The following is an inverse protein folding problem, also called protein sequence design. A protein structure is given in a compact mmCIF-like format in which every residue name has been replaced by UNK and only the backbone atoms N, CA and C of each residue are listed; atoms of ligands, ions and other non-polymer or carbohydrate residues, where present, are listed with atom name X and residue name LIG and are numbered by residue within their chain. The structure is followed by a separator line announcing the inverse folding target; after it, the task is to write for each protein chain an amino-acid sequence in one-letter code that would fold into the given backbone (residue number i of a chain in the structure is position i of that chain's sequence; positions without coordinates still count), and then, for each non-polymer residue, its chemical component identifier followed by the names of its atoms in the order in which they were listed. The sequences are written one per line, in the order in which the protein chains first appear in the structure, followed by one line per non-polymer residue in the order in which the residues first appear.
data_IF_341852200295
#
_entry.id   IF_341852200295
#
_cell.length_a   1.000
_cell.length_b   1.000
_cell.length_c   1.000
_cell.angle_alpha   90.00
_cell.angle_beta   90.00
_cell.angle_gamma   90.00
#
_symmetry.space_group_name_H-M   'P 1'
#
loop_
_entity.id
_entity.type
_entity.pdbx_description
1 polymer ?
#
# COMPACT_ATOMS: atom_id res chain seq x y z
N UNK A 1 8.51 -9.60 3.81
CA UNK A 1 9.89 -8.83 4.55
C UNK A 1 10.63 -9.97 4.81
N UNK A 2 11.64 -10.21 4.57
CA UNK A 2 13.16 -10.75 4.92
C UNK A 2 13.52 -9.82 5.99
N UNK A 3 14.12 -10.50 7.64
CA UNK A 3 15.18 -9.90 8.12
C UNK A 3 15.66 -11.11 8.25
N UNK A 4 17.33 -10.97 8.21
CA UNK A 4 18.33 -11.47 8.46
C UNK A 4 19.18 -10.92 7.34
N UNK A 5 20.78 -11.76 7.63
CA UNK A 5 22.04 -11.28 6.96
C UNK A 5 22.07 -12.59 6.00
N UNK A 6 22.73 -11.65 4.41
CA UNK A 6 22.88 -11.96 3.61
C UNK A 6 24.32 -11.78 2.88
N UNK A 7 24.93 -12.99 2.47
CA UNK A 7 26.20 -13.08 1.64
C UNK A 7 25.91 -13.72 0.34
N UNK A 8 26.22 -12.25 -0.62
CA UNK A 8 26.14 -12.93 -1.54
C UNK A 8 26.81 -14.02 -2.31
N UNK A 9 26.99 -14.67 -3.74
CA UNK A 9 27.54 -15.77 -3.93
C UNK A 9 29.37 -15.78 -4.29
N UNK A 10 29.43 -13.82 -5.25
CA UNK A 10 30.52 -13.65 -5.06
C UNK A 10 31.70 -13.51 -3.94
N UNK A 11 31.35 -13.78 -2.45
CA UNK A 11 31.72 -13.71 -1.51
C UNK A 11 32.37 -14.66 -1.06
N UNK A 12 31.61 -16.15 -0.90
CA UNK A 12 31.79 -17.42 -0.61
C UNK A 12 32.28 -18.09 -1.30
N UNK A 13 33.50 -18.43 -0.53
CA UNK A 13 34.29 -19.71 -1.75
C UNK A 13 34.34 -20.99 -0.70
N UNK A 14 33.40 -22.03 -1.79
CA UNK A 14 33.39 -23.01 -1.44
C UNK A 14 34.48 -24.20 -2.44
N UNK A 15 35.98 -25.17 -1.86
CA UNK A 15 36.08 -26.19 -2.74
C UNK A 15 34.98 -26.59 -3.26
N UNK A 16 35.15 -26.50 -4.63
CA UNK A 16 34.04 -27.06 -5.58
C UNK A 16 34.72 -28.58 -5.75
N UNK A 17 36.20 -29.08 -5.43
CA UNK A 17 36.21 -30.51 -6.01
C UNK A 17 35.65 -31.54 -4.80
N UNK A 18 35.52 -31.21 -3.57
CA UNK A 18 35.11 -31.34 -2.29
C UNK A 18 33.93 -31.40 -2.28
N UNK A 19 32.96 -30.32 -2.77
CA UNK A 19 31.56 -29.72 -2.11
C UNK A 19 31.14 -31.08 -3.25
N UNK A 20 31.15 -30.67 -4.96
CA UNK A 20 30.71 -31.74 -6.08
C UNK A 20 30.90 -32.99 -5.55
N UNK A 21 31.62 -33.86 -4.74
CA UNK A 21 31.34 -35.38 -4.20
C UNK A 21 30.33 -35.35 -2.79
N UNK A 22 30.02 -34.16 -2.36
CA UNK A 22 29.10 -34.37 -1.39
C UNK A 22 27.42 -33.82 -2.01
N UNK A 23 27.55 -32.74 -2.81
CA UNK A 23 26.40 -32.31 -3.56
C UNK A 23 26.17 -33.25 -4.75
N UNK A 24 26.84 -33.78 -5.44
CA UNK A 24 26.28 -34.36 -7.00
C UNK A 24 25.70 -35.66 -6.56
N UNK A 25 25.76 -36.98 -5.78
CA UNK A 25 24.65 -37.55 -4.99
C UNK A 25 23.70 -37.37 -4.80
N UNK A 26 23.33 -36.20 -4.18
CA UNK A 26 22.26 -35.28 -3.28
C UNK A 26 21.27 -35.13 -4.45
N UNK A 27 22.07 -34.56 -5.30
CA UNK A 27 21.18 -33.70 -6.89
C UNK A 27 20.69 -34.76 -7.51
N UNK A 28 21.41 -36.25 -7.77
CA UNK A 28 20.47 -37.47 -8.34
C UNK A 28 19.22 -37.80 -7.75
N UNK A 29 19.56 -37.72 -5.89
CA UNK A 29 18.16 -38.20 -5.40
C UNK A 29 17.39 -37.09 -5.34
N UNK A 30 17.47 -36.06 -5.33
CA UNK A 30 16.25 -34.79 -4.98
C UNK A 30 15.84 -34.75 -6.61
N UNK A 31 16.40 -35.18 -7.63
CA UNK A 31 15.99 -35.13 -9.25
C UNK A 31 14.60 -35.97 -9.34
N UNK A 32 15.09 -37.37 -8.76
CA UNK A 32 14.12 -38.32 -8.60
C UNK A 32 13.06 -38.65 -7.81
N UNK A 33 13.21 -37.46 -6.51
CA UNK A 33 12.01 -37.35 -5.79
C UNK A 33 11.12 -36.10 -5.61
N UNK A 34 11.84 -35.10 -6.52
CA UNK A 34 10.77 -34.02 -7.61
C UNK A 34 10.44 -34.79 -8.60
N UNK A 35 10.61 -36.07 -9.52
CA UNK A 35 9.58 -36.81 -10.01
C UNK A 35 10.30 -36.41 -11.51
N UNK A 36 11.36 -35.24 -11.71
CA UNK A 36 12.46 -35.13 -13.13
C UNK A 36 11.92 -35.73 -13.71
N UNK A 37 12.06 -36.11 -15.10
CA UNK A 37 11.93 -37.55 -16.12
C UNK A 37 13.39 -37.50 -16.14
N UNK A 38 13.79 -38.77 -16.72
CA UNK A 38 14.81 -39.58 -16.79
C UNK A 38 15.58 -39.29 -18.22
N UNK A 39 17.27 -38.62 -17.77
CA UNK A 39 18.08 -38.13 -19.15
C UNK A 39 18.22 -37.25 -19.21
N UNK A 40 17.04 -36.09 -18.23
CA UNK A 40 17.54 -34.63 -17.84
C UNK A 40 18.42 -34.06 -17.43
N UNK A 41 19.00 -33.02 -17.94
CA UNK A 41 20.69 -32.59 -17.18
C UNK A 41 20.19 -31.62 -16.03
N UNK A 42 20.01 -32.35 -14.63
CA UNK A 42 19.83 -31.64 -13.17
C UNK A 42 20.75 -30.84 -12.39
N UNK A 43 20.91 -29.23 -12.78
CA UNK A 43 22.22 -28.50 -11.90
C UNK A 43 21.44 -28.18 -10.54
N UNK A 44 22.74 -27.50 -10.00
CA UNK A 44 21.88 -26.26 -8.76
C UNK A 44 23.49 -25.53 -8.72
N UNK A 45 22.89 -24.03 -8.93
CA UNK A 45 23.63 -22.89 -8.91
C UNK A 45 23.64 -22.32 -7.27
N UNK A 46 24.80 -21.83 -6.71
CA UNK A 46 25.16 -20.94 -5.54
C UNK A 46 24.66 -19.85 -6.03
N UNK A 47 23.48 -19.16 -4.90
CA UNK A 47 22.44 -18.40 -5.54
C UNK A 47 23.64 -17.45 -3.98
N UNK A 48 23.36 -17.25 -2.85
CA UNK A 48 23.46 -16.61 -1.60
C UNK A 48 24.10 -17.74 -0.19
N UNK A 49 24.13 -17.09 0.46
CA UNK A 49 24.27 -17.63 1.65
C UNK A 49 23.52 -16.64 3.06
N UNK A 50 22.42 -17.27 3.51
CA UNK A 50 21.60 -16.68 4.81
C UNK A 50 22.37 -16.83 6.25
N UNK A 51 22.15 -16.24 7.49
CA UNK A 51 22.55 -15.88 8.13
C UNK A 51 20.93 -15.18 9.39
N UNK A 52 20.41 -16.41 9.96
CA UNK A 52 19.49 -16.30 10.51
C UNK A 52 19.71 -15.98 12.50
N UNK A 53 19.54 -14.95 13.00
CA UNK A 53 20.18 -14.64 14.60
C UNK A 53 18.60 -15.06 14.84
N UNK A 54 18.79 -14.80 16.35
CA UNK A 54 17.47 -14.45 17.22
C UNK A 54 16.70 -13.15 16.62
N UNK A 55 15.24 -13.43 17.12
CA UNK A 55 14.66 -12.36 16.35
C UNK A 55 14.08 -12.34 15.00
N UNK A 56 15.02 -12.74 14.28
CA UNK A 56 15.01 -12.70 12.69
C UNK A 56 14.40 -14.19 12.06
N UNK A 57 14.09 -13.50 10.80
CA UNK A 57 12.76 -14.59 9.96
C UNK A 57 12.60 -14.05 8.63
N UNK A 58 12.31 -15.03 7.73
CA UNK A 58 11.89 -14.74 6.50
C UNK A 58 9.91 -14.91 6.03
N UNK A 59 8.93 -14.13 6.15
CA UNK A 59 7.45 -14.04 6.02
C UNK A 59 7.05 -15.19 4.57
N UNK A 60 6.39 -15.72 5.02
CA UNK A 60 5.79 -16.31 3.63
C UNK A 60 5.98 -15.59 2.27
N UNK A 61 6.63 -16.49 1.41
CA UNK A 61 6.62 -15.71 -0.08
C UNK A 61 6.36 -16.48 -0.85
N UNK A 62 7.12 -16.40 -2.73
CA UNK A 62 7.24 -17.47 -3.50
C UNK A 62 8.07 -16.85 -3.84
N UNK A 63 8.91 -17.82 -4.53
CA UNK A 63 10.69 -17.80 -5.20
C UNK A 63 10.07 -17.61 -6.56
N UNK A 64 10.75 -16.34 -7.31
CA UNK A 64 10.73 -15.93 -9.25
C UNK A 64 11.53 -17.18 -9.51
N UNK A 65 10.97 -17.46 -10.50
CA UNK A 65 11.96 -17.97 -11.57
C UNK A 65 12.91 -16.84 -12.58
N UNK A 66 14.55 -16.83 -11.78
CA UNK A 66 15.20 -15.78 -12.26
C UNK A 66 16.16 -15.40 -13.48
N UNK A 67 15.75 -17.16 -14.30
CA UNK A 67 16.49 -17.64 -15.20
C UNK A 67 15.86 -18.87 -16.15
N UNK A 68 15.85 -18.94 -17.09
CA UNK A 68 15.44 -19.38 -18.28
C UNK A 68 15.36 -21.14 -17.66
N UNK A 69 14.83 -22.00 -17.38
CA UNK A 69 14.95 -23.49 -17.30
C UNK A 69 14.74 -24.00 -15.89
N UNK A 70 15.11 -22.30 -14.72
CA UNK A 70 15.02 -22.58 -13.00
C UNK A 70 13.48 -23.02 -12.89
N UNK A 71 13.52 -24.41 -12.32
CA UNK A 71 12.33 -24.58 -11.61
C UNK A 71 12.43 -24.96 -10.22
N UNK A 72 13.51 -24.32 -9.48
CA UNK A 72 13.62 -24.58 -7.79
C UNK A 72 14.20 -24.15 -6.87
N UNK A 73 14.31 -24.09 -6.00
CA UNK A 73 15.20 -24.00 -4.68
C UNK A 73 15.74 -24.93 -4.01
N UNK A 74 16.87 -25.10 -4.25
CA UNK A 74 18.13 -26.15 -2.41
C UNK A 74 18.21 -25.19 -1.51
N UNK A 75 17.93 -25.44 -0.40
CA UNK A 75 18.15 -24.77 0.64
C UNK A 75 19.45 -26.10 1.37
N UNK A 76 20.36 -25.58 1.44
CA UNK A 76 21.45 -26.20 2.42
C UNK A 76 21.67 -25.86 3.70
N UNK A 77 20.99 -26.39 4.31
CA UNK A 77 21.21 -26.08 5.57
C UNK A 77 22.79 -26.51 6.53
N UNK A 78 23.61 -25.47 7.23
CA UNK A 78 24.81 -25.83 7.72
C UNK A 78 25.02 -26.71 9.08
N UNK A 79 25.53 -27.45 9.18
CA UNK A 79 25.38 -27.65 10.68
C UNK A 79 25.80 -26.71 11.75
N UNK A 80 24.76 -26.20 12.19
CA UNK A 80 24.51 -25.04 13.18
C UNK A 80 23.59 -25.19 14.17
N UNK A 81 23.88 -24.83 15.69
CA UNK A 81 22.89 -24.92 16.88
C UNK A 81 21.90 -23.67 16.90
N UNK A 82 20.99 -24.12 16.83
CA UNK A 82 19.62 -23.12 17.05
C UNK A 82 18.26 -23.57 17.19
N UNK A 83 17.40 -22.73 18.13
CA UNK A 83 16.35 -23.08 17.94
C UNK A 83 15.00 -21.65 17.55
N UNK A 84 13.92 -22.57 16.89
CA UNK A 84 13.22 -22.08 16.12
C UNK A 84 13.51 -21.89 14.83
N UNK A 85 13.60 -21.07 14.40
CA UNK A 85 14.15 -20.82 12.56
C UNK A 85 13.31 -22.23 11.79
N UNK A 86 12.68 -22.62 11.83
CA UNK A 86 11.87 -23.72 11.09
C UNK A 86 11.68 -23.42 9.35
N UNK A 87 12.33 -23.53 8.58
CA UNK A 87 11.90 -23.91 6.95
C UNK A 87 10.45 -24.39 6.87
N UNK A 88 9.84 -23.97 6.81
CA UNK A 88 7.58 -24.12 6.10
C UNK A 88 7.80 -23.84 4.94
N UNK A 89 7.52 -25.27 4.10
CA UNK A 89 7.11 -24.95 2.78
C UNK A 89 5.26 -25.31 2.38
N UNK A 90 5.00 -24.70 1.81
CA UNK A 90 3.30 -25.33 1.39
C UNK A 90 2.98 -25.16 -0.08
N UNK A 91 2.59 -26.20 -0.36
CA UNK A 91 2.27 -26.55 -1.68
C UNK A 91 0.95 -27.18 -1.66
N UNK A 92 -0.08 -27.19 -2.60
CA UNK A 92 -1.51 -27.47 -2.45
C UNK A 92 -2.17 -27.61 -1.21
N UNK A 93 -2.16 -26.64 -0.23
CA UNK A 93 -2.54 -26.87 1.05
C UNK A 93 -2.11 -27.35 1.99
N UNK A 94 -0.55 -28.58 1.59
CA UNK A 94 0.02 -29.61 2.17
C UNK A 94 1.35 -29.25 3.03
N UNK A 95 1.52 -28.93 3.94
CA UNK A 95 2.45 -27.94 4.72
C UNK A 95 3.54 -29.08 5.77
N UNK A 96 5.10 -28.85 5.27
CA UNK A 96 5.86 -29.18 5.56
C UNK A 96 6.84 -28.57 6.37
N UNK A 97 7.38 -28.74 7.25
CA UNK A 97 8.27 -28.01 8.28
C UNK A 97 9.80 -28.86 8.53
N UNK A 98 10.66 -28.00 8.07
CA UNK A 98 11.87 -29.08 7.94
C UNK A 98 12.72 -27.85 9.27
N UNK A 99 13.51 -28.42 10.27
CA UNK A 99 14.56 -28.31 10.85
C UNK A 99 16.11 -28.55 10.96
N UNK A 100 17.11 -27.58 11.01
CA UNK A 100 18.47 -27.80 10.73
C UNK A 100 18.57 -29.12 11.67
N UNK A 101 20.16 -29.47 11.43
CA UNK A 101 20.46 -30.73 12.33
C UNK A 101 22.28 -29.78 13.09
N UNK A 102 22.20 -29.99 14.09
CA UNK A 102 23.80 -29.32 14.88
C UNK A 102 24.84 -29.80 14.02
N UNK A 103 24.39 -31.45 13.83
CA UNK A 103 25.95 -32.30 13.06
C UNK A 103 25.55 -32.18 11.51
N UNK A 104 24.90 -32.20 11.17
CA UNK A 104 24.62 -32.98 9.98
C UNK A 104 24.15 -31.64 8.58
N UNK A 105 24.43 -31.84 7.25
CA UNK A 105 24.12 -31.21 6.44
C UNK A 105 22.61 -31.31 5.94
N UNK A 106 21.37 -30.72 5.82
CA UNK A 106 20.14 -30.78 5.20
C UNK A 106 20.47 -30.29 4.25
N UNK A 107 19.31 -30.75 3.59
CA UNK A 107 19.09 -31.00 1.96
C UNK A 107 17.82 -30.89 2.01
N UNK A 108 16.98 -29.42 1.29
CA UNK A 108 15.58 -29.22 1.05
C UNK A 108 15.69 -28.82 0.20
N UNK A 109 14.42 -29.25 -1.00
CA UNK A 109 14.44 -29.19 -2.34
C UNK A 109 13.10 -28.52 -2.58
N UNK A 110 12.14 -27.49 -3.37
CA UNK A 110 10.87 -27.60 -3.53
C UNK A 110 11.19 -26.82 -4.46
N UNK A 111 10.18 -26.28 -5.72
CA UNK A 111 9.66 -25.89 -7.06
C UNK A 111 9.59 -24.75 -6.56
N UNK A 112 9.41 -23.72 -7.79
CA UNK A 112 9.85 -22.25 -7.63
C UNK A 112 8.53 -21.65 -7.28
N UNK A 113 7.29 -22.25 -7.36
CA UNK A 113 5.70 -22.20 -7.04
C UNK A 113 5.12 -22.41 -5.66
N UNK A 114 6.11 -23.37 -4.58
CA UNK A 114 6.17 -23.42 -3.19
C UNK A 114 6.12 -22.22 -2.95
N UNK A 115 5.24 -21.78 -1.63
CA UNK A 115 5.09 -20.99 -0.71
C UNK A 115 5.63 -20.99 0.38
N UNK A 116 7.10 -20.52 0.75
CA UNK A 116 7.34 -20.75 1.78
C UNK A 116 7.97 -19.59 2.64
N UNK A 117 8.25 -19.91 3.81
CA UNK A 117 8.39 -19.26 5.01
C UNK A 117 10.19 -19.97 5.87
N UNK A 118 10.71 -18.46 6.62
CA UNK A 118 11.50 -19.51 7.89
C UNK A 118 11.25 -18.45 8.76
N UNK A 119 10.39 -19.45 10.37
CA UNK A 119 9.99 -18.89 11.49
C UNK A 119 11.05 -18.25 12.04
N UNK A 120 10.80 -17.40 13.21
CA UNK A 120 11.51 -16.59 13.89
C UNK A 120 12.51 -17.41 14.52
N UNK A 121 13.85 -17.68 14.20
CA UNK A 121 14.82 -17.74 15.40
C UNK A 121 14.90 -17.16 16.84
N UNK A 122 14.64 -18.34 17.82
CA UNK A 122 14.20 -17.87 19.27
C UNK A 122 15.73 -18.05 20.05
N UNK A 123 16.89 -18.64 19.43
CA UNK A 123 17.97 -19.03 20.31
C UNK A 123 19.05 -19.21 18.88
N UNK A 124 20.87 -18.92 19.21
CA UNK A 124 21.62 -19.55 18.44
C UNK A 124 21.34 -18.75 17.02
N UNK A 125 22.04 -19.39 15.66
CA UNK A 125 21.91 -19.13 14.66
C UNK A 125 21.71 -20.12 13.49
N UNK A 126 20.44 -19.78 12.68
CA UNK A 126 20.45 -20.67 11.51
C UNK A 126 21.24 -20.34 10.63
N UNK A 127 22.55 -21.25 9.59
CA UNK A 127 23.00 -21.10 8.85
C UNK A 127 22.85 -21.84 7.81
N UNK A 128 22.53 -21.00 6.28
CA UNK A 128 22.13 -21.74 5.06
C UNK A 128 22.56 -21.58 3.50
N UNK A 129 23.21 -22.16 2.77
CA UNK A 129 23.30 -22.27 1.48
C UNK A 129 22.13 -22.29 0.34
N UNK A 130 21.64 -21.36 -0.34
CA UNK A 130 20.70 -21.18 -1.37
C UNK A 130 21.24 -21.86 -2.52
N UNK A 131 20.54 -22.36 -3.38
CA UNK A 131 20.76 -23.03 -4.49
C UNK A 131 19.59 -22.02 -5.72
N UNK A 132 20.24 -21.92 -6.75
CA UNK A 132 18.86 -22.52 -7.79
C UNK A 132 18.79 -23.38 -8.29
N UNK A 133 18.04 -24.17 -8.62
CA UNK A 133 17.58 -25.53 -9.22
C UNK A 133 17.59 -25.48 -10.65
N UNK A 134 18.08 -25.79 -11.75
CA UNK A 134 17.40 -25.92 -12.96
C UNK A 134 17.96 -27.48 -13.91
N UNK A 135 16.91 -27.21 -14.75
CA UNK A 135 16.54 -28.43 -15.79
C UNK A 135 16.65 -27.92 -17.45
N UNK A 136 18.17 -28.62 -17.79
CA UNK A 136 18.77 -28.44 -18.69
C UNK A 136 18.47 -29.55 -19.47
N UNK A 137 17.88 -29.90 -20.95
CA UNK A 137 17.93 -30.27 -22.20
C UNK A 137 16.66 -31.83 -21.67
N UNK A 138 15.24 -32.23 -22.05
CA UNK A 138 14.82 -33.01 -21.99
C UNK A 138 14.53 -33.27 -23.48
N UNK A 139 14.71 -34.40 -23.78
CA UNK A 139 14.41 -35.67 -24.88
C UNK A 139 12.86 -36.14 -24.16
N UNK A 140 12.30 -36.25 -24.62
CA UNK A 140 10.73 -36.66 -24.16
C UNK A 140 11.12 -37.99 -24.20
N UNK A 141 11.78 -38.69 -22.95
CA UNK A 141 11.55 -39.83 -23.00
C UNK A 141 10.93 -40.88 -22.09
N UNK A 142 9.69 -40.19 -22.13
CA UNK A 142 8.62 -40.94 -21.63
C UNK A 142 7.82 -42.19 -21.66
N UNK A 143 7.83 -43.39 -21.47
CA UNK A 143 7.19 -44.26 -22.21
C UNK A 143 5.94 -43.83 -22.12
N UNK A 144 5.05 -44.37 -23.74
CA UNK A 144 3.83 -43.98 -24.14
C UNK A 144 2.77 -44.80 -22.79
N UNK A 145 1.98 -44.50 -22.81
CA UNK A 145 0.88 -45.40 -21.94
C UNK A 145 0.23 -45.74 -22.58
N UNK A 146 0.70 -47.33 -22.64
CA UNK A 146 -0.60 -48.04 -23.01
C UNK A 146 -1.53 -48.88 -22.72
N UNK A 147 -2.77 -49.58 -23.36
CA UNK A 147 -3.36 -50.84 -22.99
C UNK A 147 -4.71 -49.89 -22.10
N UNK A 148 -5.02 -50.60 -21.35
CA UNK A 148 -6.66 -50.37 -20.65
C UNK A 148 -6.33 -49.09 -20.43
N UNK A 149 -5.71 -48.34 -19.70
CA UNK A 149 -5.77 -46.66 -19.21
C UNK A 149 -5.62 -45.72 -19.88
N UNK A 150 -5.00 -45.91 -21.41
CA UNK A 150 -5.35 -44.87 -22.33
C UNK A 150 -6.92 -45.04 -23.11
N UNK A 151 -7.41 -46.32 -23.15
CA UNK A 151 -8.67 -46.61 -23.77
C UNK A 151 -9.63 -46.16 -22.93
N UNK A 152 -9.38 -46.20 -21.72
CA UNK A 152 -10.37 -45.62 -20.65
C UNK A 152 -10.37 -44.09 -20.74
N UNK A 153 -9.42 -43.53 -20.95
CA UNK A 153 -9.25 -41.68 -21.08
C UNK A 153 -9.96 -41.61 -22.59
N UNK A 154 -9.58 -42.32 -23.56
CA UNK A 154 -10.27 -41.89 -24.17
C UNK A 154 -11.52 -41.74 -24.65
N UNK A 155 -11.86 -43.00 -24.54
CA UNK A 155 -13.64 -43.14 -24.22
C UNK A 155 -14.15 -41.74 -23.41
N UNK A 156 -13.33 -41.40 -21.97
CA UNK A 156 -14.21 -40.35 -21.10
C UNK A 156 -14.09 -39.06 -22.00
N UNK A 157 -12.42 -38.61 -22.79
CA UNK A 157 -12.64 -37.30 -23.59
C UNK A 157 -13.55 -37.18 -24.77
N UNK A 158 -13.92 -38.54 -25.29
CA UNK A 158 -14.89 -38.74 -26.51
C UNK A 158 -16.24 -38.27 -26.02
N UNK A 159 -16.62 -39.15 -24.82
CA UNK A 159 -17.77 -38.67 -24.11
C UNK A 159 -18.03 -37.32 -23.93
N UNK A 160 -16.96 -36.67 -23.50
CA UNK A 160 -17.23 -35.52 -22.90
C UNK A 160 -17.28 -34.62 -24.35
N UNK A 161 -16.71 -34.66 -25.42
CA UNK A 161 -17.46 -33.67 -26.47
C UNK A 161 -18.68 -34.36 -27.04
N UNK A 162 -19.23 -35.54 -27.03
CA UNK A 162 -20.57 -35.71 -27.53
C UNK A 162 -21.63 -35.42 -26.34
N UNK A 163 -21.18 -35.34 -25.47
CA UNK A 163 -22.41 -34.85 -24.17
C UNK A 163 -22.74 -33.27 -24.49
N UNK A 164 -24.15 -32.95 -24.74
CA UNK A 164 -24.28 -31.33 -24.51
C UNK A 164 -23.91 -30.89 -22.78
N UNK A 165 -23.46 -29.71 -22.59
CA UNK A 165 -23.18 -28.97 -21.26
C UNK A 165 -24.31 -28.84 -20.65
N UNK A 166 -24.33 -29.30 -19.48
CA UNK A 166 -25.45 -29.02 -18.50
C UNK A 166 -26.03 -27.49 -18.81
N UNK A 167 -27.56 -27.65 -18.34
CA UNK A 167 -28.51 -26.30 -18.48
C UNK A 167 -28.12 -25.13 -17.28
N UNK A 168 -27.58 -24.01 -17.72
CA UNK A 168 -26.93 -22.95 -16.58
C UNK A 168 -28.20 -21.80 -16.40
N UNK A 169 -28.70 -21.67 -15.24
CA UNK A 169 -29.69 -20.82 -15.28
C UNK A 169 -29.83 -19.46 -15.69
N UNK A 170 -28.42 -19.28 -16.27
CA UNK A 170 -27.78 -17.60 -16.86
C UNK A 170 -27.24 -17.98 -18.31
N UNK A 171 -27.53 -19.28 -19.05
CA UNK A 171 -26.38 -19.24 -20.09
C UNK A 171 -27.57 -20.36 -20.62
N UNK A 172 -27.85 -20.23 -21.94
CA UNK A 172 -28.99 -21.44 -22.61
C UNK A 172 -27.88 -22.72 -23.13
N UNK A 173 -28.65 -23.49 -23.14
CA UNK A 173 -28.04 -24.90 -23.35
C UNK A 173 -27.07 -24.95 -24.67
N UNK A 174 -25.88 -24.82 -24.39
CA UNK A 174 -24.71 -24.85 -25.42
C UNK A 174 -25.06 -26.25 -26.34
N UNK A 175 -24.64 -26.56 -27.39
CA UNK A 175 -24.10 -27.74 -28.18
C UNK A 175 -23.34 -27.94 -27.50
N UNK A 176 -22.66 -29.81 -27.92
CA UNK A 176 -21.57 -30.28 -27.35
C UNK A 176 -20.36 -29.55 -27.32
N UNK A 177 -19.57 -29.75 -26.08
CA UNK A 177 -18.17 -28.71 -26.18
C UNK A 177 -17.29 -28.90 -27.13
N UNK A 178 -16.84 -27.63 -27.21
CA UNK A 178 -15.44 -28.16 -28.57
C UNK A 178 -14.01 -28.06 -28.14
N UNK A 179 -13.83 -27.94 -27.20
CA UNK A 179 -12.50 -27.51 -26.14
C UNK A 179 -12.91 -28.45 -24.59
N UNK A 180 -11.44 -28.71 -24.21
CA UNK A 180 -11.15 -29.15 -23.63
C UNK A 180 -10.25 -28.75 -22.29
N UNK A 181 -10.60 -27.98 -21.76
CA UNK A 181 -9.79 -27.47 -20.36
C UNK A 181 -9.12 -28.32 -19.25
N UNK A 182 -8.04 -28.65 -19.31
CA UNK A 182 -7.47 -29.47 -18.06
C UNK A 182 -6.52 -28.55 -17.19
N UNK A 183 -6.42 -28.80 -16.20
CA UNK A 183 -6.10 -27.03 -15.18
C UNK A 183 -4.56 -28.57 -14.66
N UNK A 184 -3.46 -27.76 -14.21
CA UNK A 184 -2.46 -28.51 -14.20
C UNK A 184 -2.22 -27.84 -12.78
N UNK A 185 -1.52 -29.03 -11.99
CA UNK A 185 -1.32 -29.05 -10.77
C UNK A 185 -0.38 -27.63 -10.40
N UNK A 186 0.62 -27.82 -11.05
CA UNK A 186 1.76 -26.36 -10.30
C UNK A 186 0.99 -25.12 -11.34
N UNK A 187 1.83 -24.49 -10.83
CA UNK A 187 1.87 -22.50 -11.45
C UNK A 187 2.73 -22.92 -11.81
N UNK A 188 2.97 -21.75 -13.55
CA UNK A 188 3.72 -22.07 -14.29
C UNK A 188 3.90 -20.50 -14.34
N UNK A 189 5.17 -19.61 -15.05
CA UNK A 189 5.17 -18.78 -15.55
C UNK A 189 5.08 -18.60 -17.02
N UNK A 190 5.16 -17.82 -17.97
CA UNK A 190 5.84 -17.86 -19.06
C UNK A 190 6.75 -18.41 -19.75
N UNK A 191 8.02 -18.58 -19.21
CA UNK A 191 9.23 -18.63 -19.37
C UNK A 191 9.09 -20.58 -18.86
N UNK A 192 8.76 -20.82 -17.87
CA UNK A 192 8.49 -22.12 -17.23
C UNK A 192 7.62 -23.04 -18.16
N UNK A 193 6.71 -22.25 -18.36
CA UNK A 193 5.52 -23.29 -20.15
C UNK A 193 6.06 -23.89 -20.89
N UNK A 194 6.26 -25.07 -20.75
CA UNK A 194 6.77 -25.90 -22.25
C UNK A 194 6.64 -27.41 -21.62
N UNK A 195 6.36 -28.32 -22.58
CA UNK A 195 6.02 -29.69 -23.02
C UNK A 195 7.32 -30.10 -22.36
N UNK A 196 8.43 -29.81 -22.83
CA UNK A 196 9.52 -30.06 -22.01
C UNK A 196 9.80 -29.92 -20.57
N UNK A 197 9.50 -28.82 -19.60
CA UNK A 197 9.82 -28.58 -18.57
C UNK A 197 8.24 -28.51 -17.62
N UNK A 198 7.06 -29.34 -17.93
CA UNK A 198 6.31 -29.67 -17.28
C UNK A 198 6.86 -30.55 -15.81
N UNK A 199 6.46 -30.04 -15.19
CA UNK A 199 6.74 -30.24 -13.08
C UNK A 199 6.13 -31.51 -12.76
N UNK A 200 6.91 -32.78 -12.42
CA UNK A 200 6.03 -33.65 -11.46
C UNK A 200 4.79 -34.67 -12.58
N UNK A 201 4.15 -34.67 -11.99
CA UNK A 201 2.67 -35.26 -12.13
C UNK A 201 1.88 -34.36 -13.34
N UNK A 202 2.23 -32.94 -13.77
CA UNK A 202 1.48 -32.61 -14.96
C UNK A 202 2.38 -32.89 -16.35
N UNK A 203 3.29 -33.06 -16.36
CA UNK A 203 3.98 -34.02 -17.13
C UNK A 203 3.59 -35.12 -17.35
N UNK A 204 3.33 -35.98 -16.35
CA UNK A 204 2.91 -37.38 -16.84
C UNK A 204 1.15 -37.38 -17.60
N UNK A 205 0.19 -36.42 -16.83
CA UNK A 205 -1.02 -35.97 -17.40
C UNK A 205 -0.73 -35.52 -18.72
N UNK A 206 0.16 -34.74 -19.38
CA UNK A 206 0.66 -33.84 -20.15
C UNK A 206 0.69 -35.15 -21.50
N UNK A 207 1.31 -35.64 -21.02
CA UNK A 207 1.51 -37.04 -22.05
C UNK A 207 0.89 -37.69 -22.32
N UNK A 208 -0.33 -38.09 -21.21
CA UNK A 208 -1.32 -38.80 -21.66
C UNK A 208 -2.26 -38.09 -22.57
N UNK A 209 -2.62 -36.68 -22.30
CA UNK A 209 -3.23 -36.09 -22.96
C UNK A 209 -2.89 -35.63 -24.23
N UNK A 210 -1.97 -35.72 -24.79
CA UNK A 210 -0.99 -35.64 -25.80
C UNK A 210 -1.59 -37.15 -26.86
N UNK A 211 -1.28 -38.20 -26.10
CA UNK A 211 -2.11 -39.34 -26.60
C UNK A 211 -3.34 -39.61 -27.04
N UNK A 212 -3.94 -39.22 -26.17
CA UNK A 212 -5.67 -39.11 -25.62
C UNK A 212 -5.71 -38.28 -27.35
N UNK A 213 -5.23 -37.23 -27.55
CA UNK A 213 -5.42 -36.53 -28.75
C UNK A 213 -5.36 -36.37 -29.81
N UNK A 214 -3.92 -37.25 -29.74
CA UNK A 214 -3.53 -38.28 -31.40
C UNK A 214 -4.96 -38.84 -31.60
N UNK A 215 -5.22 -39.66 -30.90
CA UNK A 215 -6.72 -40.60 -30.98
C UNK A 215 -7.53 -40.07 -31.32
N UNK A 216 -8.00 -39.03 -31.04
CA UNK A 216 -9.31 -38.37 -31.33
C UNK A 216 -9.27 -36.94 -32.30
N UNK A 217 -8.18 -37.16 -32.74
CA UNK A 217 -7.52 -35.93 -33.80
C UNK A 217 -8.32 -34.62 -33.25
N UNK A 218 -7.51 -34.30 -31.75
CA UNK A 218 -7.61 -32.82 -31.08
C UNK A 218 -6.20 -32.44 -31.40
N UNK A 219 -6.29 -31.06 -31.42
CA UNK A 219 -5.37 -30.59 -31.28
C UNK A 219 -4.93 -29.89 -30.19
N UNK A 220 -3.67 -29.54 -29.42
CA UNK A 220 -3.58 -29.55 -27.76
C UNK A 220 -2.24 -28.31 -27.69
N UNK A 221 -3.10 -27.39 -27.16
CA UNK A 221 -1.74 -26.50 -26.64
C UNK A 221 -1.80 -26.48 -25.19
N UNK A 222 -0.35 -25.59 -24.55
CA UNK A 222 -0.02 -25.25 -23.41
C UNK A 222 -0.81 -23.44 -23.02
N UNK A 223 -1.53 -23.27 -22.53
CA UNK A 223 -1.64 -21.73 -21.87
C UNK A 223 -1.70 -21.72 -20.79
N UNK A 224 -1.19 -20.44 -20.05
CA UNK A 224 -1.50 -19.52 -18.93
C UNK A 224 -2.87 -18.88 -18.89
N UNK A 225 -3.76 -18.95 -18.12
CA UNK A 225 -4.95 -18.19 -18.25
C UNK A 225 -5.05 -17.27 -16.25
N UNK A 226 -5.00 -16.39 -16.43
CA UNK A 226 -5.61 -15.73 -15.86
C UNK A 226 -7.20 -15.11 -15.65
N UNK A 227 -7.65 -16.24 -14.30
CA UNK A 227 -8.89 -15.90 -13.94
C UNK A 227 -9.16 -14.53 -13.16
N UNK A 228 -10.17 -13.73 -13.48
CA UNK A 228 -10.92 -12.75 -13.11
C UNK A 228 -12.17 -12.69 -12.35
N UNK A 229 -12.19 -12.89 -11.48
CA UNK A 229 -14.09 -12.86 -11.13
C UNK A 229 -14.04 -11.33 -10.87
N UNK A 230 -15.69 -11.24 -11.21
CA UNK A 230 -16.40 -10.11 -11.43
C UNK A 230 -18.18 -10.41 -10.40
N UNK A 231 -18.08 -9.98 -9.38
CA UNK A 231 -19.19 -10.20 -8.52
C UNK A 231 -20.02 -8.91 -8.65
N UNK A 232 -21.37 -9.01 -9.14
CA UNK A 232 -22.57 -7.67 -8.89
C UNK A 232 -22.77 -8.69 -7.78
N UNK A 233 -23.01 -7.31 -6.56
CA UNK A 233 -23.89 -6.96 -5.23
C UNK A 233 -25.36 -6.87 -5.95
N UNK A 234 -26.36 -7.49 -5.14
CA UNK A 234 -27.44 -7.05 -5.35
C UNK A 234 -27.78 -5.32 -4.95
N UNK A 235 -28.46 -4.68 -5.94
CA UNK A 235 -29.25 -3.71 -5.75
C UNK A 235 -29.34 -2.83 -3.89
N UNK A 236 -29.20 -3.50 -3.26
CA UNK A 236 -29.40 -2.88 -1.65
C UNK A 236 -28.00 -2.43 -1.07
N UNK A 237 -27.00 -3.07 -1.91
CA UNK A 237 -25.31 -2.49 -1.45
C UNK A 237 -25.44 -1.19 -1.96
N UNK A 238 -25.94 -0.37 -2.82
CA UNK A 238 -25.48 1.28 -3.01
C UNK A 238 -26.16 1.74 -1.75
N UNK A 239 -27.63 1.48 -1.02
CA UNK A 239 -28.23 2.14 -0.88
C UNK A 239 -27.68 2.09 1.37
N UNK A 240 -26.78 0.60 1.42
CA UNK A 240 -26.52 0.70 2.70
C UNK A 240 -25.01 1.30 2.64
N UNK A 241 -24.13 1.67 1.73
CA UNK A 241 -22.67 2.53 1.01
C UNK A 241 -23.30 3.93 1.05
N UNK A 242 -24.70 4.19 0.83
CA UNK A 242 -25.05 5.57 1.02
C UNK A 242 -25.12 5.93 2.34
N UNK A 243 -25.93 4.72 3.11
CA UNK A 243 -26.12 5.16 4.55
C UNK A 243 -25.19 5.07 5.66
N UNK A 244 -23.91 4.61 5.04
CA UNK A 244 -22.30 4.32 5.87
C UNK A 244 -21.87 5.74 5.63
N UNK A 245 -21.68 6.11 4.36
CA UNK A 245 -20.94 7.65 3.93
C UNK A 245 -21.71 8.84 4.76
N UNK A 246 -23.08 8.77 4.78
CA UNK A 246 -23.39 9.62 5.11
C UNK A 246 -23.23 9.86 6.67
N UNK A 247 -23.20 8.72 7.68
CA UNK A 247 -22.93 8.58 8.80
C UNK A 247 -21.63 8.85 9.44
N UNK A 248 -20.61 8.63 8.50
CA UNK A 248 -19.05 8.52 8.63
C UNK A 248 -18.50 10.20 8.55
N UNK A 249 -19.31 10.37 7.29
CA UNK A 249 -19.21 12.29 6.90
C UNK A 249 -19.78 12.93 8.22
N UNK A 250 -21.30 12.62 8.98
CA UNK A 250 -22.18 13.13 10.25
C UNK A 250 -21.07 12.96 11.43
N UNK A 251 -20.19 12.03 11.69
CA UNK A 251 -19.26 12.00 12.84
C UNK A 251 -18.24 13.14 12.65
N UNK A 252 -17.42 12.80 11.01
CA UNK A 252 -15.77 13.59 10.87
C UNK A 252 -16.65 14.92 10.85
N UNK A 253 -17.96 15.77 10.04
CA UNK A 253 -18.33 17.27 10.62
C UNK A 253 -18.21 17.62 11.64
N UNK A 254 -18.91 16.52 12.94
CA UNK A 254 -18.58 17.38 13.84
C UNK A 254 -17.42 17.41 14.77
N UNK A 255 -16.56 16.25 14.42
CA UNK A 255 -15.13 16.88 14.51
C UNK A 255 -14.33 18.08 14.04
N UNK A 256 -14.45 17.91 12.99
CA UNK A 256 -13.84 19.26 12.13
C UNK A 256 -14.78 20.46 12.87
N UNK A 257 -15.79 20.34 13.19
CA UNK A 257 -16.61 21.74 13.75
C UNK A 257 -15.92 22.03 15.05
N UNK A 258 -15.67 20.89 16.04
CA UNK A 258 -15.52 21.44 17.39
C UNK A 258 -13.92 21.77 17.36
N UNK A 259 -13.29 21.15 16.44
CA UNK A 259 -11.79 21.84 16.35
C UNK A 259 -11.71 22.93 16.07
N UNK A 260 -12.41 23.35 15.09
CA UNK A 260 -12.66 24.43 14.30
C UNK A 260 -13.08 25.82 15.54
N UNK A 261 -13.89 25.39 16.25
CA UNK A 261 -14.34 26.15 17.40
C UNK A 261 -13.32 26.54 18.55
N UNK A 262 -11.79 25.64 18.78
CA UNK A 262 -11.19 26.25 19.32
C UNK A 262 -10.37 26.77 18.79
N UNK A 263 -9.50 27.54 19.93
CA UNK A 263 -8.21 28.13 19.41
C UNK A 263 -7.35 27.76 18.05
N UNK A 264 -6.98 28.65 17.47
CA UNK A 264 -6.39 28.41 16.41
C UNK A 264 -4.74 27.59 16.62
N UNK A 265 -4.02 26.52 17.06
CA UNK A 265 -3.06 25.99 17.43
C UNK A 265 -2.48 25.15 16.65
N UNK A 266 -1.11 24.88 16.83
CA UNK A 266 -0.41 23.66 15.94
C UNK A 266 -1.11 22.06 16.09
N UNK A 267 -1.88 22.40 17.87
CA UNK A 267 -2.49 21.06 17.51
C UNK A 267 -3.69 20.87 16.63
N UNK A 268 -4.20 22.12 16.84
CA UNK A 268 -5.73 22.14 15.73
C UNK A 268 -5.35 21.75 14.71
N UNK A 269 -4.66 22.64 14.64
CA UNK A 269 -4.26 22.23 12.72
C UNK A 269 -3.85 20.55 12.56
N UNK A 270 -2.50 20.53 13.45
CA UNK A 270 -2.26 18.69 13.34
C UNK A 270 -3.45 18.19 13.13
N UNK A 271 -4.38 18.20 14.08
CA UNK A 271 -5.65 17.13 14.30
C UNK A 271 -6.32 17.26 13.27
N UNK A 272 -6.65 18.52 12.00
CA UNK A 272 -7.10 18.68 11.13
C UNK A 272 -6.81 18.12 10.10
N UNK A 273 -5.60 18.23 10.03
CA UNK A 273 -4.69 17.66 8.70
C UNK A 273 -4.61 15.75 9.15
N UNK A 274 -5.09 15.74 10.02
CA UNK A 274 -5.11 14.02 10.02
C UNK A 274 -6.19 13.73 9.53
N UNK A 275 -7.55 14.49 9.19
CA UNK A 275 -8.46 14.28 8.79
C UNK A 275 -8.35 14.32 7.67
N UNK A 276 -7.62 14.55 6.97
CA UNK A 276 -7.74 14.90 5.52
C UNK A 276 -7.67 13.55 4.75
N UNK A 277 -6.62 12.36 4.97
CA UNK A 277 -6.98 10.63 4.12
C UNK A 277 -8.40 10.19 4.65
N UNK A 278 -9.08 10.26 5.78
CA UNK A 278 -10.44 9.67 6.23
C UNK A 278 -10.73 10.57 4.65
N UNK A 279 -11.37 11.86 5.06
CA UNK A 279 -12.03 12.72 4.14
C UNK A 279 -11.87 12.51 2.07
N UNK A 280 -10.78 12.20 1.90
CA UNK A 280 -10.65 11.92 0.87
C UNK A 280 -11.24 10.66 0.37
N UNK A 281 -10.62 9.33 1.17
CA UNK A 281 -11.68 8.47 1.12
C UNK A 281 -13.23 8.73 1.01
N UNK A 282 -13.78 9.39 1.61
CA UNK A 282 -15.35 9.32 2.16
C UNK A 282 -15.76 10.27 0.74
N UNK A 283 -15.08 11.53 -0.08
CA UNK A 283 -15.17 11.52 -1.49
C UNK A 283 -15.05 10.58 -2.67
N UNK A 284 -14.14 9.70 -2.56
CA UNK A 284 -13.92 9.00 -3.57
C UNK A 284 -15.23 7.49 -3.19
N UNK A 285 -15.57 7.37 -2.29
CA UNK A 285 -16.80 6.28 -1.30
C UNK A 285 -18.29 7.05 -2.13
N UNK A 286 -17.84 8.21 -2.26
CA UNK A 286 -19.21 9.30 -2.25
C UNK A 286 -19.41 9.39 -3.79
N UNK A 287 -18.35 9.19 -4.43
CA UNK A 287 -18.72 9.07 -5.59
C UNK A 287 -18.98 7.84 -6.14
N UNK A 288 -18.46 6.80 -5.74
CA UNK A 288 -18.55 5.55 -6.16
C UNK A 288 -20.35 5.11 -5.84
N UNK A 289 -20.83 5.83 -4.91
CA UNK A 289 -21.87 5.80 -4.26
C UNK A 289 -23.23 6.48 -4.70
N UNK A 290 -22.81 7.14 -6.16
CA UNK A 290 -23.78 8.51 -6.75
C UNK A 290 -24.54 9.51 -5.51
N UNK A 291 -23.23 9.67 -4.78
CA UNK A 291 -24.52 10.31 -3.65
C UNK A 291 -23.45 12.07 -3.22
N UNK A 292 -24.40 12.83 -4.73
CA UNK A 292 -23.95 14.22 -4.94
C UNK A 292 -23.82 14.74 -3.81
N UNK A 293 -24.81 14.83 -2.63
CA UNK A 293 -25.59 15.32 -2.23
C UNK A 293 -24.40 15.09 -0.72
N UNK A 294 -24.04 14.16 -0.41
CA UNK A 294 -22.47 13.85 0.84
C UNK A 294 -21.32 14.94 0.31
N UNK A 295 -21.10 14.15 -1.09
CA UNK A 295 -20.23 15.02 -1.76
C UNK A 295 -19.85 16.39 -1.67
N UNK A 296 -20.70 17.18 -2.08
CA UNK A 296 -21.31 18.51 -1.94
C UNK A 296 -20.92 19.25 -0.51
N UNK A 297 -21.53 18.39 0.73
CA UNK A 297 -21.43 18.61 1.93
C UNK A 297 -20.00 18.36 2.50
N UNK A 298 -19.47 17.58 1.96
CA UNK A 298 -18.13 17.61 2.22
C UNK A 298 -17.14 18.35 1.78
N UNK A 299 -16.91 18.79 0.61
CA UNK A 299 -16.63 20.41 0.05
C UNK A 299 -16.33 21.59 0.77
N UNK A 300 -18.00 22.06 0.58
CA UNK A 300 -18.49 22.87 1.49
C UNK A 300 -17.47 23.09 2.90
N UNK A 301 -17.72 21.88 3.67
CA UNK A 301 -17.36 22.41 4.71
C UNK A 301 -15.79 22.55 5.07
N UNK A 302 -15.28 22.14 3.75
CA UNK A 302 -13.54 22.72 3.60
C UNK A 302 -13.09 23.86 2.98
N UNK A 303 -13.99 25.02 2.61
CA UNK A 303 -13.79 25.54 1.90
C UNK A 303 -13.35 27.01 3.08
N UNK A 304 -12.53 28.19 2.62
CA UNK A 304 -12.69 28.50 3.55
C UNK A 304 -13.36 30.01 4.12
N UNK A 305 -14.25 30.00 3.54
CA UNK A 305 -15.75 30.59 3.50
C UNK A 305 -16.24 30.02 5.05
N UNK A 306 -16.31 28.72 4.87
CA UNK A 306 -16.81 27.91 6.21
C UNK A 306 -15.82 28.45 7.52
N UNK A 307 -14.83 28.73 7.51
CA UNK A 307 -13.92 28.69 7.94
C UNK A 307 -13.06 28.02 8.36
N UNK A 308 -12.40 26.68 7.31
CA UNK A 308 -11.57 25.92 7.32
C UNK A 308 -10.48 26.39 7.09
N UNK A 309 -9.23 26.56 7.59
CA UNK A 309 -8.22 26.90 7.56
C UNK A 309 -7.54 26.72 6.36
N UNK A 310 -6.98 27.53 5.39
CA UNK A 310 -6.69 27.65 4.20
C UNK A 310 -5.21 26.49 3.94
N UNK A 311 -4.18 26.41 4.72
CA UNK A 311 -3.29 25.38 5.12
C UNK A 311 -3.85 23.93 4.76
N UNK A 312 -4.61 23.74 5.81
CA UNK A 312 -5.22 22.10 5.83
C UNK A 312 -5.84 21.95 4.12
N UNK A 313 -6.99 23.14 3.60
CA UNK A 313 -7.65 22.60 2.47
C UNK A 313 -6.47 22.77 1.22
N UNK A 314 -5.17 23.35 1.03
CA UNK A 314 -4.36 23.17 0.29
C UNK A 314 -3.52 22.10 0.06
N UNK A 315 -3.31 21.36 1.67
CA UNK A 315 -2.69 20.06 1.55
C UNK A 315 -3.76 19.04 1.55
N UNK A 316 -4.97 19.30 2.00
CA UNK A 316 -5.66 17.83 1.16
C UNK A 316 -5.51 17.79 -0.41
N UNK A 317 -5.41 18.90 -1.29
CA UNK A 317 -5.59 19.20 -2.28
C UNK A 317 -3.65 18.27 -2.96
N UNK A 318 -3.43 18.88 -2.34
CA UNK A 318 -1.39 18.03 -3.05
C UNK A 318 -1.92 16.72 -2.57
N UNK A 319 -2.47 16.42 -1.53
CA UNK A 319 -2.19 14.92 -0.91
C UNK A 319 -2.97 14.08 -1.98
N UNK A 320 -4.63 14.57 -2.07
CA UNK A 320 -4.89 14.04 -3.59
C UNK A 320 -4.41 14.03 -4.95
N UNK A 321 -3.43 15.48 -5.05
CA UNK A 321 -2.83 14.92 -6.49
C UNK A 321 -1.73 14.19 -6.46
N UNK A 322 -1.36 13.87 -5.45
CA UNK A 322 0.15 13.11 -5.17
C UNK A 322 -0.36 12.13 -5.62
N UNK A 323 -1.36 11.07 -5.42
CA UNK A 323 -2.01 9.93 -5.01
C UNK A 323 -3.03 9.14 -6.44
N UNK A 324 -2.91 10.27 -7.30
CA UNK A 324 -4.23 9.78 -8.35
C UNK A 324 -3.91 10.16 -9.73
N UNK A 325 -4.26 9.33 -10.43
CA UNK A 325 -4.59 9.72 -12.08
C UNK A 325 -5.31 10.57 -12.75
N UNK A 326 -4.59 11.89 -12.84
CA UNK A 326 -5.89 12.98 -13.05
C UNK A 326 -7.26 12.80 -13.59
N UNK A 327 -7.72 11.67 -14.61
CA UNK A 327 -9.25 11.72 -14.73
C UNK A 327 -9.90 10.97 -13.36
N UNK A 328 -9.35 10.53 -12.50
CA UNK A 328 -9.93 9.83 -11.43
C UNK A 328 -9.97 11.24 -9.85
N UNK A 329 -9.67 12.83 -10.58
CA UNK A 329 -9.99 14.09 -9.46
C UNK A 329 -10.59 14.98 -9.99
N UNK A 330 -10.88 14.84 -11.18
CA UNK A 330 -12.39 15.61 -11.50
C UNK A 330 -13.46 14.98 -11.10
N UNK A 331 -13.85 13.90 -10.95
CA UNK A 331 -14.57 13.71 -10.34
C UNK A 331 -15.13 13.52 -8.54
N UNK A 332 -14.44 13.65 -7.96
CA UNK A 332 -14.72 14.49 -6.95
C UNK A 332 -14.31 15.31 -6.43
N UNK A 333 -14.89 16.64 -7.52
CA UNK A 333 -15.50 18.01 -6.95
C UNK A 333 -14.61 19.31 -6.48
N UNK A 334 -13.61 18.50 -6.57
CA UNK A 334 -12.40 19.76 -5.40
C UNK A 334 -12.28 20.79 -6.35
N UNK A 335 -12.79 20.65 -6.90
CA UNK A 335 -12.69 22.09 -8.18
C UNK A 335 -13.15 23.60 -7.55
N UNK A 336 -14.24 23.23 -6.47
CA UNK A 336 -14.63 24.27 -5.55
C UNK A 336 -13.44 24.57 -4.92
N UNK A 337 -12.80 23.80 -3.42
CA UNK A 337 -11.90 24.03 -2.96
C UNK A 337 -11.01 24.27 -3.33
N UNK A 338 -10.28 23.95 -4.84
CA UNK A 338 -9.30 24.96 -5.65
C UNK A 338 -9.39 26.27 -5.30
N UNK A 339 -10.34 26.32 -6.01
CA UNK A 339 -10.87 27.81 -6.49
C UNK A 339 -11.23 28.83 -5.14
N UNK A 340 -11.48 28.10 -4.30
CA UNK A 340 -11.64 29.27 -2.83
C UNK A 340 -10.26 29.22 -2.13
N UNK A 341 -9.63 28.01 -2.16
CA UNK A 341 -8.09 28.31 -2.19
C UNK A 341 -7.14 29.14 -2.47
N UNK A 342 -7.72 29.51 -4.10
CA UNK A 342 -6.98 30.04 -4.84
C UNK A 342 -6.79 31.62 -4.95
N UNK A 343 -8.49 32.13 -4.77
CA UNK A 343 -8.70 33.29 -4.39
C UNK A 343 -8.10 33.35 -3.31
N UNK A 344 -8.58 33.20 -2.12
CA UNK A 344 -8.19 33.66 -0.89
C UNK A 344 -6.89 33.32 -0.76
N UNK A 345 -5.84 32.76 -1.50
CA UNK A 345 -3.94 33.01 -1.80
C UNK A 345 -4.34 34.38 -2.19
N UNK A 346 -4.70 34.91 -3.29
CA UNK A 346 -4.60 35.79 -4.12
C UNK A 346 -4.86 37.33 -3.06
N UNK A 347 -5.95 36.98 -2.76
CA UNK A 347 -6.27 38.11 -1.48
C UNK A 347 -5.09 38.40 -0.37
N UNK A 348 -4.84 37.69 -0.04
CA UNK A 348 -4.00 37.42 1.49
C UNK A 348 -2.59 38.33 0.43
N UNK A 349 -1.76 37.51 -0.41
CA UNK A 349 -1.13 37.93 -1.06
C UNK A 349 -0.85 39.72 -1.66
N UNK A 350 -2.44 39.78 -1.85
CA UNK A 350 -2.38 41.92 -2.41
C UNK A 350 -2.20 42.43 -0.95
N UNK A 351 -2.03 41.96 0.06
CA UNK A 351 -2.10 42.75 1.54
C UNK A 351 -0.87 43.00 1.48
N UNK A 352 -0.55 44.58 1.36
CA UNK A 352 1.08 45.43 1.68
C UNK A 352 1.66 44.60 2.54
N UNK A 353 3.15 44.62 2.50
CA UNK A 353 3.98 43.64 3.23
C UNK A 353 4.30 45.01 4.54
N UNK A 354 4.10 44.26 5.46
CA UNK A 354 4.27 44.57 7.21
C UNK A 354 5.50 45.44 7.12
N UNK A 355 5.44 47.04 7.42
CA UNK A 355 6.38 47.90 7.77
C UNK A 355 6.83 47.76 8.80
N UNK A 356 8.54 47.97 9.28
CA UNK A 356 9.15 47.68 10.13
C UNK A 356 8.96 48.62 11.45
N UNK A 357 7.51 49.40 11.32
CA UNK A 357 7.28 49.93 12.56
C UNK A 357 5.21 49.50 12.75
N UNK A 358 4.83 48.73 12.61
CA UNK A 358 3.92 47.71 12.90
C UNK A 358 3.94 46.61 13.23
N UNK A 359 3.74 46.80 14.72
CA UNK A 359 3.66 45.96 15.37
C UNK A 359 2.35 44.86 15.57
N UNK A 360 0.87 45.34 15.12
CA UNK A 360 -0.36 44.71 15.11
C UNK A 360 -0.07 43.78 14.94
N UNK A 361 -1.40 42.71 15.60
CA UNK A 361 -0.85 41.52 15.60
C UNK A 361 -2.38 40.92 15.54
N UNK A 362 -3.04 40.44 14.15
CA UNK A 362 -4.38 40.60 14.11
C UNK A 362 -4.48 39.35 14.27
N UNK A 363 -5.15 38.84 15.64
CA UNK A 363 -6.00 36.93 15.98
C UNK A 363 -6.88 38.16 16.77
N UNK A 364 -8.41 37.16 15.96
CA UNK A 364 -9.65 36.87 16.67
C UNK A 364 -9.35 36.03 18.10
N UNK A 365 -9.99 36.82 19.25
CA UNK A 365 -9.53 36.02 20.39
C UNK A 365 -10.83 35.33 20.88
N UNK A 366 -11.01 33.97 21.15
CA UNK A 366 -11.80 33.42 21.06
C UNK A 366 -12.92 33.56 22.34
N UNK A 367 -12.34 34.02 23.34
CA UNK A 367 -13.09 34.88 24.81
C UNK A 367 -13.53 36.48 24.53
N UNK A 368 -14.88 36.50 24.60
CA UNK A 368 -14.91 38.08 24.56
C UNK A 368 -15.26 38.94 26.48
N UNK A 369 -14.28 38.38 27.04
CA UNK A 369 -14.46 38.98 28.54
C UNK A 369 -13.63 40.34 28.56
N UNK A 370 -13.71 41.36 29.18
CA UNK A 370 -13.43 42.15 29.55
C UNK A 370 -11.41 42.59 29.54
N UNK A 371 -11.23 41.42 30.18
CA UNK A 371 -9.92 40.88 29.39
C UNK A 371 -9.54 40.80 28.06
N UNK A 372 -9.71 40.21 27.74
CA UNK A 372 -9.81 39.70 26.15
C UNK A 372 -9.87 40.61 25.38
N UNK A 373 -10.60 41.45 25.76
CA UNK A 373 -11.03 42.65 24.81
C UNK A 373 -9.85 43.71 24.88
N UNK A 374 -9.17 43.98 26.16
CA UNK A 374 -8.22 45.03 26.46
C UNK A 374 -7.09 44.24 26.02
N UNK A 375 -6.79 43.25 26.03
CA UNK A 375 -5.79 41.95 25.70
C UNK A 375 -5.68 42.68 23.35
N UNK A 376 -7.25 42.10 23.06
CA UNK A 376 -6.82 42.38 22.02
C UNK A 376 -6.90 43.86 21.30
N UNK A 377 -7.20 44.85 21.77
CA UNK A 377 -6.77 46.39 21.81
C UNK A 377 -5.47 46.31 21.93
N UNK A 378 -4.64 45.91 22.92
CA UNK A 378 -2.97 46.05 22.90
C UNK A 378 -2.71 44.92 21.70
N UNK A 379 -3.26 44.27 21.21
CA UNK A 379 -2.71 43.44 20.32
C UNK A 379 -2.68 43.65 18.49
N UNK A 380 -3.89 45.14 18.66
CA UNK A 380 -4.37 45.14 17.75
C UNK A 380 -3.50 46.60 17.22
N UNK A 381 -3.18 47.46 18.65
CA UNK A 381 -2.22 48.74 18.24
C UNK A 381 -0.91 48.59 17.80
N UNK A 382 -0.46 48.80 16.62
CA UNK A 382 0.49 48.86 15.85
C UNK A 382 2.13 49.31 16.22
N UNK A 383 1.72 50.35 17.32
CA UNK A 383 2.85 51.55 17.84
C UNK A 383 2.69 50.97 19.36
N UNK A 384 2.03 50.24 20.14
CA UNK A 384 2.19 49.79 21.54
C UNK A 384 3.26 48.50 21.88
N UNK A 385 4.13 48.38 21.60
CA UNK A 385 5.43 47.24 21.99
C UNK A 385 4.60 46.64 23.47
N UNK A 386 4.80 47.31 24.51
CA UNK A 386 4.98 46.96 25.86
C UNK A 386 2.97 47.18 26.46
N UNK A 387 2.78 46.29 27.48
CA UNK A 387 1.91 46.58 28.20
C UNK A 387 2.10 46.12 29.67
N UNK A 388 2.43 47.03 30.57
CA UNK A 388 2.51 46.79 31.61
C UNK A 388 1.05 46.96 32.29
N UNK A 389 0.74 45.41 33.04
CA UNK A 389 -1.27 45.29 33.34
C UNK A 389 -0.98 44.69 34.85
N UNK A 390 -1.45 46.06 35.56
CA UNK A 390 -1.60 45.70 37.36
C UNK A 390 -3.10 44.48 37.20
N UNK A 391 -3.02 43.30 37.33
CA UNK A 391 -3.67 42.13 37.82
C UNK A 391 -4.21 41.23 38.83
N UNK A 392 -4.81 40.82 39.49
CA UNK A 392 -4.79 39.78 40.33
C UNK A 392 -4.55 38.48 40.07
N UNK A 393 -4.15 37.24 40.06
CA UNK A 393 -3.63 36.58 40.18
C UNK A 393 -4.20 34.85 39.37
N UNK A 394 -5.24 35.17 39.49
CA UNK A 394 -7.06 34.32 38.58
C UNK A 394 -6.95 35.17 37.36
N UNK A 395 -7.42 36.81 37.17
CA UNK A 395 -7.26 37.35 36.27
C UNK A 395 -5.38 37.41 35.48
N UNK A 396 -4.67 37.48 35.80
CA UNK A 396 -2.99 36.70 35.20
C UNK A 396 -2.87 35.73 34.21
N UNK A 397 -3.58 34.74 34.95
CA UNK A 397 -3.84 33.07 34.92
C UNK A 397 -4.72 33.20 33.49
N UNK A 398 -5.22 33.93 34.20
CA UNK A 398 -6.46 33.71 32.43
C UNK A 398 -5.69 34.29 31.45
N UNK A 399 -5.07 35.21 31.29
CA UNK A 399 -4.73 35.94 29.67
C UNK A 399 -3.20 35.04 29.77
N UNK A 400 -2.55 34.81 30.72
CA UNK A 400 -1.54 33.56 30.49
C UNK A 400 -1.95 32.35 29.54
N UNK A 401 -3.16 31.89 30.01
CA UNK A 401 -3.73 30.37 28.68
C UNK A 401 -4.15 31.43 27.69
N UNK A 402 -4.85 32.03 27.77
CA UNK A 402 -5.27 32.77 26.15
C UNK A 402 -4.11 33.09 25.40
N UNK A 403 -3.01 33.47 25.58
CA UNK A 403 -1.70 33.77 24.91
C UNK A 403 -1.37 32.54 25.04
N UNK A 404 -0.98 31.73 25.50
CA UNK A 404 -0.18 29.98 24.94
C UNK A 404 -1.20 29.51 24.18
N UNK A 405 -2.28 29.43 24.57
CA UNK A 405 -3.75 28.39 23.68
C UNK A 405 -3.93 29.27 21.77
N UNK A 406 -3.63 30.66 21.58
CA UNK A 406 -3.49 30.91 20.39
C UNK A 406 -2.05 31.07 19.80
N UNK A 407 -0.79 30.73 20.55
CA UNK A 407 0.19 30.80 20.67
C UNK A 407 0.82 32.57 19.83
N UNK A 408 0.65 33.13 20.61
CA UNK A 408 0.78 34.39 20.73
C UNK A 408 2.14 34.60 20.32
N UNK A 409 2.71 35.94 19.69
CA UNK A 409 4.06 35.91 19.04
C UNK A 409 4.44 37.40 20.33
N UNK A 410 3.61 37.32 21.82
CA UNK A 410 4.13 38.23 22.52
C UNK A 410 4.73 36.80 23.96
N UNK A 411 5.38 38.00 24.59
CA UNK A 411 6.40 37.61 25.81
C UNK A 411 5.59 37.74 26.51
N UNK A 412 5.31 37.06 27.82
CA UNK A 412 4.23 37.12 28.95
C UNK A 412 4.48 36.80 30.62
N UNK A 413 5.17 37.94 31.25
CA UNK A 413 5.79 37.74 32.29
C UNK A 413 5.04 38.45 33.64
N UNK A 414 5.11 38.26 35.07
CA UNK A 414 4.48 38.57 35.88
C UNK A 414 5.65 39.18 36.82
N UNK A 415 5.85 40.51 36.62
CA UNK A 415 6.46 41.32 37.75
C UNK A 415 6.03 41.16 39.40
N UNK A 416 6.96 40.80 40.34
CA UNK A 416 6.37 40.37 41.42
C UNK A 416 6.65 41.33 42.03
N UNK A 417 6.40 43.18 41.78
CA UNK A 417 6.89 44.38 42.54
C UNK A 417 5.64 44.40 43.00
N UNK A 418 4.95 45.11 43.82
CA UNK A 418 3.41 45.84 44.34
C UNK A 418 2.80 44.85 44.52
N UNK A 419 1.43 45.85 44.58
CA UNK A 419 0.53 44.79 45.27
C UNK A 419 -0.87 45.65 44.09
N UNK A 420 -1.37 45.07 42.72
CA UNK A 420 -1.35 44.29 42.63
C UNK A 420 0.29 43.71 41.61
N UNK A 421 0.15 42.61 41.65
CA UNK A 421 1.70 42.38 40.60
C UNK A 421 1.22 42.43 39.22
N UNK A 422 2.11 43.45 38.11
CA UNK A 422 1.55 43.90 36.95
C UNK A 422 2.16 42.16 36.20
N UNK A 423 1.41 41.92 35.28
CA UNK A 423 1.85 41.25 34.11
C UNK A 423 2.24 42.42 32.81
N UNK A 424 3.79 42.13 32.49
CA UNK A 424 4.15 42.73 31.34
C UNK A 424 4.38 41.76 30.21
N UNK A 425 3.65 42.24 29.14
CA UNK A 425 3.43 41.70 28.21
C UNK A 425 4.10 42.52 26.80
N UNK A 426 4.99 41.79 26.34
CA UNK A 426 6.13 42.75 25.08
C UNK A 426 5.81 41.46 23.87
N UNK A 427 5.62 42.37 22.53
CA UNK A 427 5.47 42.07 21.46
C UNK A 427 6.58 41.54 20.94
N UNK A 428 6.80 40.24 20.11
CA UNK A 428 8.45 39.85 19.97
C UNK A 428 8.70 40.02 18.36
N UNK A 429 10.04 40.22 18.43
CA UNK A 429 10.23 39.96 16.98
C UNK A 429 9.99 38.92 15.91
N UNK A 430 9.77 37.76 16.03
CA UNK A 430 9.01 36.78 15.57
C UNK A 430 7.84 36.87 14.77
N UNK A 431 7.31 38.34 15.11
CA UNK A 431 6.12 38.51 14.56
C UNK A 431 6.59 38.64 12.77
N UNK A 432 7.24 39.25 12.87
CA UNK A 432 7.85 39.84 11.44
C UNK A 432 8.36 38.64 10.44
N UNK A 433 8.99 37.56 11.07
CA UNK A 433 9.51 36.74 11.01
C UNK A 433 8.70 35.33 10.61
N UNK A 434 7.34 35.12 11.43
CA UNK A 434 6.13 34.37 10.86
C UNK A 434 5.66 35.05 9.61
N UNK A 435 5.24 36.11 9.84
CA UNK A 435 4.65 37.22 8.81
C UNK A 435 5.67 36.38 7.15
N UNK A 436 6.45 36.84 7.25
CA UNK A 436 7.73 36.74 5.81
C UNK A 436 7.79 35.23 5.39
N UNK A 437 7.07 34.15 6.88
CA UNK A 437 7.41 32.34 6.61
C UNK A 437 6.51 32.59 5.83
N UNK A 438 4.93 32.56 6.25
CA UNK A 438 3.55 32.67 5.78
C UNK A 438 3.77 33.11 4.45
N UNK A 439 3.88 34.01 4.06
CA UNK A 439 3.74 35.00 2.74
C UNK A 439 4.49 34.46 1.80
N UNK A 440 5.86 33.74 2.28
CA UNK A 440 6.62 32.66 1.31
C UNK A 440 5.45 31.66 0.86
N UNK A 441 5.41 30.68 1.91
CA UNK A 441 4.53 29.71 2.01
C UNK A 441 3.33 29.82 0.81
N UNK A 442 2.30 31.24 1.11
CA UNK A 442 1.09 31.61 0.01
C UNK A 442 1.87 31.73 -0.84
N UNK A 443 2.94 32.08 -1.37
CA UNK A 443 3.04 32.68 -2.82
C UNK A 443 3.67 31.14 -3.47
N UNK A 444 4.51 29.89 -2.93
CA UNK A 444 4.47 28.93 -2.87
C UNK A 444 3.06 27.75 -3.36
N UNK A 445 2.42 28.07 -2.64
CA UNK A 445 1.14 27.27 -2.49
C UNK A 445 0.38 27.72 -3.92
N UNK A 446 -0.01 29.16 -4.02
CA UNK A 446 -0.15 29.89 -4.87
C UNK A 446 0.31 29.56 -6.53
N UNK A 447 1.35 29.39 -6.10
CA UNK A 447 1.75 28.75 -7.69
C UNK A 447 2.07 27.51 -7.95
N UNK A 448 2.05 26.71 -7.23
CA UNK A 448 1.56 25.27 -7.41
C UNK A 448 0.02 25.03 -7.90
N UNK A 449 -0.82 25.84 -7.06
CA UNK A 449 -2.34 25.91 -7.39
C UNK A 449 -2.26 26.29 -8.74
N UNK A 450 -2.17 27.18 -9.56
CA UNK A 450 -2.48 27.47 -10.67
C UNK A 450 -1.51 26.73 -11.26
N UNK A 451 -0.27 26.16 -11.27
CA UNK A 451 0.61 25.27 -12.06
C UNK A 451 -0.26 23.67 -11.96
N UNK A 452 -1.30 23.32 -11.55
CA UNK A 452 -2.35 22.19 -10.92
C UNK A 452 -3.74 22.36 -11.38
N UNK A 453 -4.17 23.92 -11.90
CA UNK A 453 -5.36 24.22 -12.03
C UNK A 453 -6.38 23.21 -13.45
N UNK A 454 -5.36 22.78 -14.33
CA UNK A 454 -6.02 21.63 -14.80
C UNK A 454 -5.92 20.66 -14.20
N UNK A 455 -6.05 20.00 -13.55
CA UNK A 455 -5.74 18.46 -12.79
C UNK A 455 -7.47 18.33 -12.16
N UNK A 456 -7.72 19.82 -11.63
CA UNK A 456 -8.79 19.73 -10.57
C UNK A 456 -9.91 20.19 -11.82
N UNK A 457 -10.29 21.34 -12.60
CA UNK A 457 -10.80 21.91 -13.16
C UNK A 457 -12.25 20.79 -14.29
N UNK A 458 -13.21 21.08 -13.74
CA UNK A 458 -14.84 20.34 -14.23
C UNK A 458 -14.16 19.56 -15.90
N UNK A 459 -14.42 18.33 -16.07
CA UNK A 459 -14.76 17.93 -17.52
C UNK A 459 -15.75 18.36 -18.18
N UNK A 460 -15.50 19.10 -18.72
CA UNK A 460 -16.67 19.49 -20.60
C UNK A 460 -17.50 18.45 -20.58
N UNK A 461 -18.65 18.63 -20.69
CA UNK A 461 -19.58 17.58 -20.86
C UNK A 461 -19.65 18.19 -22.27
N UNK A 462 -19.41 16.92 -23.52
CA UNK A 462 -19.52 16.34 -24.43
C UNK A 462 -21.60 16.87 -24.51
N UNK A 463 -21.69 17.83 -24.95
CA UNK A 463 -22.95 17.87 -25.44
C UNK A 463 -23.30 17.21 -26.25
N UNK A 464 -24.09 15.70 -26.06
CA UNK A 464 -24.71 15.29 -27.36
C UNK A 464 -25.62 15.93 -28.50
N UNK A 465 -24.88 16.42 -28.99
CA UNK A 465 -25.30 17.17 -30.61
C UNK A 465 -25.93 15.46 -30.89
N UNK A 466 -27.08 15.49 -30.59
CA UNK A 466 -28.40 14.69 -31.05
C UNK A 466 -29.05 15.89 -32.49
N UNK A 467 -28.12 15.21 -33.78
CA UNK A 467 -29.13 15.55 -35.11
C UNK A 467 -28.47 14.63 -35.80
#
# INVERSE_FOLDING_TARGET
MRDGWEIGKRQIKIDARRWRRTLDPQLVQIGRDLGLPGGCAFRAELHNMLVYGPGQFFAPHQDSEKADGMIGTLVVALPSVFKGGALVIEHHDEKVSYRGSPERLSFVAFYADCHHEVRPVTHGYRVVLTYNLFLEGGTDVRRPVVGKPLEAMVRSVRAYFETPGPERQWRPPEGPPDRLVYLLDHQYTQKGLSWQALKNGDAARAALIRQVAAQLDCEVALALADVHESWSCEDDGQELVQRLVKSLWSSIEKEIRSLRAQPPSSTTIKALLAKNKPIVGLLATAVIAQDAGVQKSIVDELTTVKGHPLRCGVHLLRTTHAGGSSGKLHALGLDILHADCTRTLIRLLATPVRTANDWSIAMPLHCRCALCKKLASFLVAGDQRQLDWPLANDKRAHVHQTIDGHELPVTHQTRRTGRPYTLVLCKTKTLFAREATERKEWASDLAWLNNTARAFAPVPQRSSRRA
#
